data_IF_723970441119
#
_entry.id   IF_723970441119
#
_cell.length_a   1.000
_cell.length_b   1.000
_cell.length_c   1.000
_cell.angle_alpha   90.00
_cell.angle_beta   90.00
_cell.angle_gamma   90.00
#
_symmetry.space_group_name_H-M   'P 1'
#
loop_
_entity.id
_entity.type
_entity.pdbx_description
1 polymer ?
#
# COMPACT_ATOMS: atom_id res chain seq x y z
N UNK A 1 0.49 31.95 -7.52
CA UNK A 1 -0.97 32.31 -8.14
C UNK A 1 -1.94 31.23 -7.37
N UNK A 2 -3.16 31.64 -6.89
CA UNK A 2 -3.68 31.37 -5.81
C UNK A 2 -4.45 29.65 -6.09
N UNK A 3 -4.09 29.22 -5.20
CA UNK A 3 -4.70 27.34 -5.11
C UNK A 3 -6.05 27.95 -5.99
N UNK A 4 -6.53 27.17 -6.43
CA UNK A 4 -7.63 26.80 -6.89
C UNK A 4 -8.11 25.72 -5.68
N UNK A 5 -9.09 26.39 -4.29
CA UNK A 5 -9.40 25.30 -3.46
C UNK A 5 -9.95 24.27 -4.38
N UNK A 6 -9.93 23.14 -4.76
CA UNK A 6 -10.17 21.69 -5.01
C UNK A 6 -11.09 21.32 -3.92
N UNK A 7 -12.42 21.37 -3.83
CA UNK A 7 -13.08 20.41 -3.35
C UNK A 7 -13.13 19.08 -3.20
N UNK A 8 -12.38 18.25 -2.51
CA UNK A 8 -12.19 17.02 -2.78
C UNK A 8 -13.71 15.90 -2.96
N UNK A 9 -14.58 16.96 -2.15
CA UNK A 9 -15.54 16.55 -2.54
C UNK A 9 -16.66 17.35 -3.58
N UNK A 10 -16.32 17.82 -4.20
CA UNK A 10 -17.16 18.63 -5.38
C UNK A 10 -17.56 17.65 -6.25
N UNK A 11 -18.44 17.00 -5.78
CA UNK A 11 -19.32 15.79 -7.19
C UNK A 11 -19.73 14.19 -6.69
N UNK A 12 -19.36 14.26 -5.84
CA UNK A 12 -19.66 12.89 -4.86
C UNK A 12 -21.09 13.46 -4.08
N UNK A 13 -22.06 12.81 -4.85
CA UNK A 13 -23.17 12.45 -4.26
C UNK A 13 -23.50 11.34 -3.50
N UNK A 14 -23.73 11.64 -2.07
CA UNK A 14 -24.09 10.06 -1.45
C UNK A 14 -23.36 9.47 -1.04
N UNK A 15 -22.06 10.54 -1.18
CA UNK A 15 -20.65 9.96 -0.26
C UNK A 15 -21.07 9.09 1.23
N UNK A 16 -20.31 8.25 1.52
CA UNK A 16 -20.33 7.63 2.75
C UNK A 16 -18.90 7.72 3.68
N UNK A 17 -19.02 7.95 4.91
CA UNK A 17 -17.25 7.83 5.01
C UNK A 17 -17.42 6.46 6.25
N UNK A 18 -16.28 5.63 5.58
CA UNK A 18 -16.05 4.45 6.10
C UNK A 18 -15.11 5.23 7.19
N UNK A 19 -15.32 4.17 8.24
CA UNK A 19 -14.16 3.96 9.57
C UNK A 19 -13.02 2.85 8.74
N UNK A 20 -11.35 3.95 8.67
CA UNK A 20 -10.75 3.07 9.26
C UNK A 20 -10.31 2.57 10.42
N UNK A 21 -10.17 1.05 10.58
CA UNK A 21 -10.27 0.56 11.90
C UNK A 21 -8.82 0.92 12.01
N UNK A 22 -8.92 1.28 13.52
CA UNK A 22 -7.55 1.42 14.03
C UNK A 22 -6.67 0.84 15.22
N UNK A 23 -6.96 -0.31 14.72
CA UNK A 23 -6.99 -1.58 15.86
C UNK A 23 -5.25 -2.13 16.16
N UNK A 24 -4.65 -0.56 17.30
CA UNK A 24 -4.07 -1.02 17.85
C UNK A 24 -2.68 -1.40 17.56
N UNK A 25 -2.14 -1.27 16.38
CA UNK A 25 -0.82 -1.48 15.97
C UNK A 25 -0.33 -0.40 15.06
N UNK A 26 1.13 0.39 14.81
CA UNK A 26 1.61 0.94 14.09
C UNK A 26 1.71 0.56 12.42
N UNK A 27 0.53 -0.38 11.91
CA UNK A 27 0.79 -0.33 10.78
C UNK A 27 0.03 0.38 9.57
N UNK A 28 1.43 0.76 8.54
CA UNK A 28 0.40 1.45 7.46
C UNK A 28 -0.85 1.06 6.58
N UNK A 29 -0.80 -0.19 7.07
CA UNK A 29 -2.24 -0.76 6.19
C UNK A 29 -3.04 -0.38 6.65
N UNK A 30 -4.11 -0.21 6.11
CA UNK A 30 -5.43 0.35 6.59
C UNK A 30 -6.57 -0.60 6.26
N UNK A 31 -6.88 -1.40 7.13
CA UNK A 31 -8.30 -1.90 7.34
C UNK A 31 -9.57 -1.98 7.15
N UNK A 32 -10.08 -1.99 6.14
CA UNK A 32 -11.97 -1.93 6.38
C UNK A 32 -12.66 -3.19 6.64
N UNK A 33 -13.81 -2.66 7.21
CA UNK A 33 -14.73 -3.55 7.74
C UNK A 33 -15.70 -3.86 6.39
N UNK A 34 -15.92 -4.40 6.02
CA UNK A 34 -16.76 -5.04 4.22
C UNK A 34 -17.49 -6.04 4.97
N UNK A 35 -18.95 -5.91 4.74
CA UNK A 35 -19.92 -6.84 4.46
C UNK A 35 -20.32 -7.83 3.26
N UNK A 36 -20.22 -9.14 3.47
CA UNK A 36 -20.03 -9.84 1.81
C UNK A 36 -21.14 -10.65 2.21
N UNK A 37 -21.98 -11.38 1.03
CA UNK A 37 -23.04 -11.95 1.16
C UNK A 37 -24.39 -11.57 1.85
N UNK A 38 -25.17 -12.25 1.61
CA UNK A 38 -27.13 -11.96 2.30
C UNK A 38 -27.23 -13.15 2.85
N UNK A 39 -27.49 -13.13 4.53
CA UNK A 39 -27.40 -11.57 4.97
C UNK A 39 -26.01 -11.48 5.17
N UNK A 40 -25.46 -10.19 5.77
CA UNK A 40 -24.12 -9.72 5.05
C UNK A 40 -23.27 -10.17 6.26
N UNK A 41 -21.52 -10.82 6.23
CA UNK A 41 -20.80 -11.30 7.12
C UNK A 41 -19.59 -10.13 6.88
N UNK A 42 -19.47 -9.66 7.90
CA UNK A 42 -18.16 -8.63 8.08
C UNK A 42 -17.01 -9.08 7.95
N UNK A 43 -15.87 -8.61 7.61
CA UNK A 43 -14.92 -8.96 7.17
C UNK A 43 -13.72 -7.92 7.34
N UNK A 44 -12.95 -7.83 7.65
CA UNK A 44 -11.38 -6.56 7.33
C UNK A 44 -10.76 -7.48 6.23
N UNK A 45 -10.84 -5.99 5.23
CA UNK A 45 -10.14 -6.05 4.11
C UNK A 45 -8.84 -5.01 4.12
N UNK A 46 -8.45 -5.39 3.48
CA UNK A 46 -6.83 -4.62 2.89
C UNK A 46 -7.18 -3.16 2.09
N UNK A 47 -7.27 -2.12 1.47
CA UNK A 47 -7.40 -1.40 0.85
C UNK A 47 -6.04 -0.89 0.41
N UNK A 48 -5.95 -2.38 -1.05
CA UNK A 48 -4.76 -2.23 -1.93
C UNK A 48 -5.41 -1.85 -3.61
N UNK A 49 -4.48 -0.59 -3.84
CA UNK A 49 -4.50 0.07 -4.68
C UNK A 49 -3.74 -0.50 -5.69
N UNK A 50 -3.04 -1.98 -5.67
CA UNK A 50 -1.62 -2.02 -6.24
C UNK A 50 -2.26 -3.66 -7.27
N UNK A 51 -3.54 -3.85 -6.78
CA UNK A 51 -4.64 -5.14 -7.19
C UNK A 51 -5.64 -5.05 -7.88
N UNK A 52 -6.42 -5.78 -8.43
CA UNK A 52 -7.33 -5.58 -9.31
C UNK A 52 -8.23 -6.48 -8.75
N UNK A 53 -8.17 -7.64 -7.88
CA UNK A 53 -9.34 -8.33 -7.07
C UNK A 53 -9.35 -8.12 -5.91
N UNK A 54 -10.75 -8.03 -5.34
CA UNK A 54 -10.82 -8.06 -3.71
C UNK A 54 -11.00 -10.01 -3.96
N UNK A 55 -10.12 -10.73 -2.77
CA UNK A 55 -10.87 -11.43 -2.39
C UNK A 55 -10.91 -12.07 -1.16
N UNK A 56 -11.50 -12.92 -0.13
CA UNK A 56 -11.61 -13.39 0.69
C UNK A 56 -11.26 -15.01 1.05
N UNK A 57 -11.01 -15.39 1.97
CA UNK A 57 -10.59 -17.13 1.75
C UNK A 57 -12.10 -18.19 2.37
N UNK A 58 -12.58 -18.80 1.59
CA UNK A 58 -14.10 -20.08 1.61
C UNK A 58 -13.80 -21.07 1.66
N UNK A 59 -14.11 -21.96 1.99
CA UNK A 59 -14.30 -23.53 1.63
C UNK A 59 -14.75 -24.14 0.00
N UNK A 60 -14.33 -24.90 -0.26
CA UNK A 60 -12.71 -25.82 0.41
C UNK A 60 -11.54 -24.78 0.38
N UNK A 61 -11.04 -24.95 1.81
CA UNK A 61 -9.83 -24.26 1.87
C UNK A 61 -8.99 -25.45 2.32
N UNK A 62 -7.82 -25.90 1.82
CA UNK A 62 -6.76 -26.93 2.59
C UNK A 62 -5.71 -27.05 1.91
N UNK A 63 -4.44 -27.02 2.85
CA UNK A 63 -4.93 -26.26 4.45
C UNK A 63 -5.47 -24.60 3.92
N UNK A 64 -6.25 -24.71 5.10
CA UNK A 64 -6.83 -22.87 5.05
C UNK A 64 -5.68 -22.62 6.15
N UNK A 65 -5.98 -21.27 6.01
CA UNK A 65 -4.69 -19.91 6.61
C UNK A 65 -5.42 -19.00 7.18
N UNK A 66 -4.69 -19.53 8.88
CA UNK A 66 -5.56 -18.78 9.69
C UNK A 66 -5.40 -17.61 9.80
N UNK A 67 -7.02 -16.82 9.62
CA UNK A 67 -7.23 -15.56 9.65
C UNK A 67 -8.06 -15.49 11.23
N UNK A 68 -8.16 -13.80 12.04
CA UNK A 68 -9.06 -13.70 12.62
C UNK A 68 -10.59 -13.36 12.77
N UNK A 69 -10.69 -13.24 10.87
CA UNK A 69 -12.29 -13.47 10.66
C UNK A 69 -12.81 -14.67 10.50
N UNK A 70 -13.68 -14.71 10.93
CA UNK A 70 -14.51 -16.01 10.37
C UNK A 70 -14.25 -16.11 8.81
N UNK A 71 -14.17 -17.99 8.47
CA UNK A 71 -14.03 -17.96 6.84
C UNK A 71 -15.56 -17.54 6.33
N UNK A 72 -15.37 -17.29 5.59
CA UNK A 72 -17.06 -16.77 4.74
C UNK A 72 -17.43 -18.49 3.67
N UNK A 73 -18.53 -18.38 4.11
CA UNK A 73 -19.64 -19.31 3.86
C UNK A 73 -20.19 -19.30 2.76
N UNK A 74 -19.81 -19.86 1.72
CA UNK A 74 -20.60 -19.40 0.36
C UNK A 74 -22.00 -20.01 0.70
N UNK A 75 -22.38 -21.31 1.19
CA UNK A 75 -23.43 -21.89 1.22
C UNK A 75 -24.30 -21.31 2.20
N UNK A 76 -23.92 -20.17 3.34
CA UNK A 76 -24.47 -19.67 4.20
C UNK A 76 -25.13 -17.88 3.21
N UNK A 77 -24.66 -17.70 1.74
CA UNK A 77 -25.19 -16.05 1.38
C UNK A 77 -26.00 -16.55 0.31
N UNK A 78 -27.23 -16.39 0.87
CA UNK A 78 -28.37 -16.26 -0.76
C UNK A 78 -28.15 -15.63 -2.00
N UNK A 79 -27.04 -14.63 -1.74
CA UNK A 79 -26.76 -14.02 -3.29
C UNK A 79 -25.66 -14.21 -3.70
N UNK A 80 -24.79 -15.34 -3.06
CA UNK A 80 -23.85 -16.26 -3.71
C UNK A 80 -24.00 -17.28 -5.07
N UNK A 81 -23.38 -16.51 -5.56
CA UNK A 81 -22.87 -17.67 -7.21
C UNK A 81 -21.79 -18.00 -7.77
N UNK A 82 -21.61 -19.18 -7.74
CA UNK A 82 -20.29 -19.73 -8.35
C UNK A 82 -20.27 -19.52 -9.60
N UNK A 83 -18.91 -18.56 -10.08
CA UNK A 83 -19.10 -17.97 -11.38
C UNK A 83 -17.96 -19.62 -11.94
N UNK A 84 -17.97 -20.01 -13.57
CA UNK A 84 -17.10 -20.96 -14.30
C UNK A 84 -16.16 -19.81 -14.39
N UNK A 85 -15.16 -20.30 -14.32
CA UNK A 85 -13.51 -19.43 -14.86
C UNK A 85 -13.26 -20.58 -16.20
N UNK A 86 -14.26 -21.25 -17.00
CA UNK A 86 -14.31 -21.18 -18.59
C UNK A 86 -14.26 -20.25 -19.68
N UNK A 87 -14.68 -19.38 -18.81
CA UNK A 87 -15.04 -17.87 -19.98
C UNK A 87 -13.93 -16.97 -19.56
N UNK A 88 -14.12 -15.74 -20.41
CA UNK A 88 -12.88 -14.53 -20.35
C UNK A 88 -12.12 -13.96 -18.95
N UNK A 89 -12.81 -13.76 -17.94
CA UNK A 89 -12.23 -13.31 -17.04
C UNK A 89 -11.46 -13.60 -16.74
N UNK A 90 -10.85 -15.44 -16.26
CA UNK A 90 -9.75 -16.12 -15.48
C UNK A 90 -8.87 -16.03 -16.65
N UNK A 91 -8.71 -16.06 -17.56
CA UNK A 91 -7.81 -16.28 -18.48
C UNK A 91 -6.22 -15.01 -18.35
N UNK A 92 -6.76 -14.23 -17.83
CA UNK A 92 -5.26 -13.56 -17.39
C UNK A 92 -5.14 -13.62 -15.85
N UNK A 93 -5.53 -14.75 -15.30
CA UNK A 93 -5.25 -14.71 -13.86
C UNK A 93 -4.11 -15.88 -14.23
N UNK A 94 -2.92 -15.60 -13.01
CA UNK A 94 -1.52 -16.63 -13.08
C UNK A 94 -2.10 -17.65 -12.61
N UNK A 95 -1.61 -19.41 -12.79
CA UNK A 95 -1.43 -20.45 -12.75
C UNK A 95 -2.00 -20.60 -11.12
N UNK A 96 -1.40 -19.73 -10.09
CA UNK A 96 -1.14 -19.50 -8.49
C UNK A 96 -2.87 -19.34 -8.64
N UNK A 97 -3.42 -17.94 -9.16
CA UNK A 97 -4.51 -17.30 -8.61
C UNK A 97 -5.82 -18.21 -9.37
N UNK A 98 -5.31 -18.79 -10.42
CA UNK A 98 -6.44 -19.74 -10.60
C UNK A 98 -6.99 -20.59 -9.65
N UNK A 99 -5.39 -21.44 -9.15
CA UNK A 99 -5.63 -22.34 -8.31
C UNK A 99 -6.29 -22.09 -6.76
N UNK A 100 -5.94 -20.89 -6.73
CA UNK A 100 -6.66 -20.11 -5.36
C UNK A 100 -8.39 -19.85 -5.51
N UNK A 101 -8.80 -19.92 -6.73
CA UNK A 101 -10.01 -19.61 -7.06
C UNK A 101 -10.67 -21.05 -7.77
N UNK A 102 -10.06 -22.32 -6.93
CA UNK A 102 -10.91 -23.56 -6.72
C UNK A 102 -10.38 -24.51 -7.96
N UNK A 103 -9.59 -24.16 -9.10
CA UNK A 103 -9.32 -25.26 -10.65
C UNK A 103 -8.06 -24.94 -10.70
N UNK A 104 -7.64 -25.88 -11.71
CA UNK A 104 -6.53 -27.04 -11.88
C UNK A 104 -6.56 -27.29 -14.10
N UNK A 105 -6.29 -27.57 -14.55
CA UNK A 105 -5.63 -26.64 -15.69
C UNK A 105 -5.77 -26.77 -17.06
N UNK A 106 -5.61 -26.08 -18.06
CA UNK A 106 -5.13 -25.73 -18.86
C UNK A 106 -4.43 -24.19 -19.71
N UNK A 107 -3.50 -24.57 -20.54
CA UNK A 107 -2.82 -23.45 -21.30
C UNK A 107 -3.17 -22.68 -22.11
N UNK A 108 -3.14 -21.10 -22.06
CA UNK A 108 -1.96 -20.38 -22.70
C UNK A 108 -1.72 -19.34 -21.50
N UNK A 109 -0.25 -19.21 -21.79
CA UNK A 109 0.31 -17.61 -21.52
C UNK A 109 -0.02 -16.40 -22.27
N UNK A 110 -1.00 -15.97 -21.20
CA UNK A 110 -0.98 -14.47 -21.43
C UNK A 110 -0.51 -13.61 -20.80
N UNK A 111 0.67 -12.98 -21.45
CA UNK A 111 1.26 -11.72 -21.11
C UNK A 111 0.35 -10.42 -20.34
N UNK A 112 0.45 -9.86 -19.04
CA UNK A 112 -0.29 -8.78 -19.20
C UNK A 112 0.79 -7.65 -19.53
N UNK A 113 0.07 -7.35 -20.26
CA UNK A 113 0.63 -6.35 -21.10
C UNK A 113 0.31 -5.01 -20.42
N UNK A 114 0.95 -4.62 -19.17
CA UNK A 114 0.88 -3.23 -18.61
C UNK A 114 0.42 -2.09 -20.00
N UNK A 115 -0.40 -1.11 -19.72
CA UNK A 115 0.19 -0.10 -20.86
C UNK A 115 0.73 1.01 -20.72
N UNK A 116 1.70 1.47 -21.30
CA UNK A 116 2.87 2.61 -20.67
C UNK A 116 4.16 2.39 -21.27
N UNK A 117 4.89 3.06 -21.45
CA UNK A 117 6.25 3.13 -21.61
C UNK A 117 7.51 2.31 -20.86
N UNK A 118 8.07 1.41 -21.37
CA UNK A 118 8.97 0.73 -20.65
C UNK A 118 8.82 0.75 -19.75
N UNK A 119 8.75 -0.84 -18.69
CA UNK A 119 8.71 -1.92 -17.57
C UNK A 119 9.49 -0.94 -16.03
N UNK A 120 10.98 -0.57 -16.94
CA UNK A 120 11.51 0.09 -15.84
C UNK A 120 11.14 1.63 -15.59
N UNK A 121 10.33 2.10 -16.32
CA UNK A 121 9.89 3.74 -15.71
C UNK A 121 8.76 3.92 -15.21
N UNK A 122 8.22 2.86 -14.49
CA UNK A 122 7.12 2.59 -13.78
C UNK A 122 7.27 2.55 -12.13
N UNK A 123 6.31 3.16 -11.63
CA UNK A 123 6.21 3.15 -10.35
C UNK A 123 4.51 2.84 -9.59
N UNK A 124 4.57 1.87 -8.54
CA UNK A 124 3.14 1.70 -8.42
C UNK A 124 2.86 2.64 -6.87
N UNK A 125 1.47 3.36 -6.57
CA UNK A 125 1.31 4.17 -6.01
C UNK A 125 0.24 2.80 -5.00
N UNK A 126 0.80 2.45 -3.98
CA UNK A 126 0.31 0.80 -3.25
C UNK A 126 0.39 0.82 -1.60
N UNK A 127 -1.23 1.59 -1.13
CA UNK A 127 -1.89 1.77 -0.25
C UNK A 127 -1.65 0.02 0.46
N UNK A 128 -1.84 -0.90 -0.12
CA UNK A 128 -1.61 -2.50 0.35
C UNK A 128 0.07 -2.96 0.94
N UNK A 129 0.71 -1.87 0.38
CA UNK A 129 2.26 -2.18 0.79
C UNK A 129 2.98 -1.41 2.01
N UNK A 130 3.07 -1.96 2.85
CA UNK A 130 4.13 -0.36 4.09
C UNK A 130 5.07 0.09 3.81
N UNK A 131 6.12 -0.69 3.09
CA UNK A 131 7.30 0.33 2.94
C UNK A 131 7.64 0.34 1.00
N UNK A 132 7.72 1.59 0.84
CA UNK A 132 8.05 1.73 -0.26
C UNK A 132 9.81 0.93 -0.99
N UNK A 133 9.73 0.87 -2.24
CA UNK A 133 10.95 0.20 -2.52
C UNK A 133 11.41 0.47 -4.17
N UNK A 134 12.52 0.17 -3.90
CA UNK A 134 13.30 0.65 -4.96
C UNK A 134 14.13 -0.17 -5.43
N UNK A 135 14.40 -0.08 -7.21
CA UNK A 135 15.74 -0.75 -7.52
C UNK A 135 16.98 -0.69 -6.39
N UNK A 136 17.92 -1.89 -6.66
CA UNK A 136 19.15 -1.21 -5.40
C UNK A 136 20.18 -0.04 -6.28
N UNK A 137 20.35 0.17 -7.24
CA UNK A 137 20.98 1.72 -7.56
C UNK A 137 20.30 2.65 -7.38
N UNK A 138 18.94 2.87 -7.74
CA UNK A 138 18.37 4.25 -6.90
C UNK A 138 17.94 4.33 -5.49
N UNK A 139 17.58 2.76 -4.78
CA UNK A 139 17.78 2.78 -3.34
C UNK A 139 19.32 3.51 -2.63
N UNK A 140 20.28 2.61 -3.11
CA UNK A 140 21.68 3.34 -2.81
C UNK A 140 21.61 5.16 -2.79
N UNK A 141 21.27 5.42 -3.61
CA UNK A 141 21.41 7.31 -3.98
C UNK A 141 20.51 7.71 -2.98
N UNK A 142 19.77 6.83 -2.40
CA UNK A 142 18.74 7.55 -1.67
C UNK A 142 19.58 7.14 -0.10
N UNK A 143 19.77 6.10 -0.34
CA UNK A 143 20.61 5.87 1.52
C UNK A 143 21.67 6.62 1.73
N UNK A 144 22.36 6.78 0.81
CA UNK A 144 23.74 7.56 1.02
C UNK A 144 23.64 9.02 1.74
N UNK A 145 22.48 9.38 0.47
CA UNK A 145 22.10 11.25 0.75
C UNK A 145 21.86 11.07 1.71
N UNK A 146 20.92 10.59 2.47
CA UNK A 146 20.05 10.29 4.16
C UNK A 146 21.09 10.11 4.83
N UNK A 147 21.96 8.82 4.97
CA UNK A 147 23.10 8.54 6.10
C UNK A 147 23.89 10.12 5.63
N UNK A 148 24.48 10.92 5.09
CA UNK A 148 25.08 12.10 4.90
C UNK A 148 24.86 13.49 5.47
N UNK A 149 23.35 13.87 5.26
CA UNK A 149 22.26 14.17 5.79
C UNK A 149 22.40 14.06 7.35
N UNK A 150 21.83 13.09 8.21
CA UNK A 150 21.46 12.92 9.13
C UNK A 150 22.76 12.01 10.01
N UNK A 151 23.99 11.60 9.50
CA UNK A 151 25.11 11.56 10.23
C UNK A 151 25.55 12.17 11.39
N UNK A 152 24.80 13.02 12.31
CA UNK A 152 25.55 13.61 13.91
C UNK A 152 24.01 12.62 14.37
N UNK A 153 22.92 11.73 14.02
CA UNK A 153 21.77 10.46 15.15
C UNK A 153 23.02 9.21 15.24
N UNK A 154 22.68 8.87 15.94
CA UNK A 154 23.28 7.53 16.62
C UNK A 154 22.34 6.32 15.63
N UNK A 155 23.87 6.17 14.81
CA UNK A 155 23.24 4.32 14.06
C UNK A 155 23.20 3.20 14.62
N UNK A 156 21.85 2.63 14.54
CA UNK A 156 21.22 1.50 14.92
C UNK A 156 20.64 0.53 14.01
N UNK A 157 20.37 -0.51 14.49
CA UNK A 157 19.62 -1.61 13.69
C UNK A 157 18.36 -2.15 13.94
N UNK A 158 17.50 -2.38 13.19
CA UNK A 158 16.36 -3.08 12.96
C UNK A 158 16.29 -4.31 13.48
N UNK A 159 15.75 -4.10 14.86
CA UNK A 159 15.41 -5.73 15.42
C UNK A 159 15.14 -6.82 14.86
N UNK A 160 14.14 -6.89 13.36
CA UNK A 160 13.11 -7.50 12.45
C UNK A 160 14.54 -7.56 11.27
N UNK A 161 15.69 -7.16 11.08
CA UNK A 161 16.38 -7.12 9.94
C UNK A 161 15.53 -6.97 8.50
N UNK A 162 14.71 -5.92 9.02
CA UNK A 162 13.80 -5.61 7.59
C UNK A 162 14.41 -4.48 6.77
N UNK A 163 14.83 -3.33 7.81
CA UNK A 163 15.52 -1.75 6.94
C UNK A 163 16.57 -2.27 7.83
N UNK A 164 17.13 -0.87 6.58
CA UNK A 164 19.24 -1.28 6.82
C UNK A 164 19.56 -0.03 7.22
N UNK A 165 18.66 0.93 7.04
CA UNK A 165 18.91 2.19 7.48
C UNK A 165 18.29 3.06 8.78
N UNK A 166 18.99 2.91 10.05
CA UNK A 166 18.23 3.43 10.98
C UNK A 166 19.57 3.89 12.53
N UNK A 167 18.10 4.60 12.69
CA UNK A 167 18.59 6.13 13.83
C UNK A 167 18.36 5.52 15.26
N UNK A 168 19.10 5.82 15.97
CA UNK A 168 18.51 6.32 17.65
C UNK A 168 17.96 7.53 17.26
N UNK A 169 17.01 8.04 18.19
CA UNK A 169 16.15 9.03 18.51
C UNK A 169 15.68 9.33 19.45
N UNK A 170 16.16 9.99 20.22
CA UNK A 170 15.89 9.89 22.10
C UNK A 170 15.10 11.61 22.22
N UNK A 171 14.95 12.00 21.53
CA UNK A 171 13.81 13.53 21.66
C UNK A 171 13.31 13.97 20.35
N UNK A 172 12.60 14.86 20.99
CA UNK A 172 11.87 15.85 19.21
C UNK A 172 12.77 16.61 18.63
N UNK A 173 14.15 16.80 19.33
CA UNK A 173 15.04 17.82 18.18
C UNK A 173 15.83 16.77 17.55
N UNK A 174 16.48 15.70 18.10
CA UNK A 174 16.66 14.36 17.11
C UNK A 174 16.17 14.23 15.87
N UNK A 175 14.54 14.15 16.16
CA UNK A 175 13.93 13.49 15.12
C UNK A 175 13.80 15.18 14.56
N UNK A 176 13.36 16.40 14.90
CA UNK A 176 13.14 17.42 13.86
C UNK A 176 14.81 17.70 13.46
N UNK A 177 15.62 17.06 13.17
CA UNK A 177 16.88 17.25 12.69
C UNK A 177 16.57 16.08 11.47
N UNK A 178 15.83 15.32 11.31
CA UNK A 178 15.51 14.34 10.11
C UNK A 178 15.05 15.32 8.70
N UNK A 179 15.62 15.10 7.81
CA UNK A 179 15.19 15.76 6.71
C UNK A 179 13.77 15.25 6.16
N UNK A 180 13.13 15.83 5.36
CA UNK A 180 12.08 15.40 4.36
C UNK A 180 12.89 15.64 3.07
N UNK A 181 11.73 14.29 2.48
CA UNK A 181 12.65 14.04 0.94
C UNK A 181 11.03 14.17 -0.21
N UNK A 182 11.31 14.97 -0.91
CA UNK A 182 10.60 15.40 -2.13
C UNK A 182 10.64 14.73 -3.46
N UNK A 183 9.77 13.87 -3.58
CA UNK A 183 8.97 12.95 -4.78
C UNK A 183 8.49 13.74 -5.67
N UNK A 184 9.08 14.19 -6.89
CA UNK A 184 9.11 15.17 -8.02
C UNK A 184 7.62 14.41 -9.28
N UNK A 185 6.35 14.05 -9.54
CA UNK A 185 5.58 14.31 -10.41
C UNK A 185 5.86 14.70 -11.49
N UNK A 186 5.36 14.57 -12.45
CA UNK A 186 5.13 15.38 -13.53
C UNK A 186 4.40 16.80 -13.24
N UNK A 187 4.53 17.48 -14.31
CA UNK A 187 3.81 18.90 -14.17
C UNK A 187 4.30 19.88 -12.70
N UNK A 188 5.65 19.29 -12.27
CA UNK A 188 5.94 20.09 -10.99
C UNK A 188 5.16 20.07 -9.62
N UNK A 189 4.07 18.46 -10.24
CA UNK A 189 3.59 18.02 -8.91
C UNK A 189 4.73 17.55 -7.62
N UNK A 190 4.89 18.17 -6.63
CA UNK A 190 6.07 17.74 -5.33
C UNK A 190 5.26 16.80 -4.23
N UNK A 191 5.72 15.94 -3.70
CA UNK A 191 5.05 15.08 -2.60
C UNK A 191 6.22 15.15 -1.83
N UNK A 192 6.13 16.26 -1.12
CA UNK A 192 7.22 16.12 -0.04
C UNK A 192 6.65 15.24 1.32
N UNK A 193 7.44 13.88 1.64
CA UNK A 193 7.08 13.08 2.66
C UNK A 193 8.09 13.87 3.66
N UNK A 194 7.38 14.14 4.79
CA UNK A 194 7.96 14.38 5.73
C UNK A 194 8.45 13.48 6.88
N UNK A 195 9.43 13.38 7.94
CA UNK A 195 10.32 12.26 9.27
C UNK A 195 9.27 11.32 9.00
N UNK A 196 7.86 11.53 9.54
CA UNK A 196 6.75 10.65 10.42
C UNK A 196 6.76 9.90 9.66
N UNK A 197 6.13 10.06 7.86
CA UNK A 197 5.88 9.64 6.81
C UNK A 197 7.22 8.79 6.18
N UNK A 198 8.51 8.93 6.81
CA UNK A 198 9.80 8.78 5.66
C UNK A 198 10.72 7.63 6.66
N UNK A 199 10.12 7.74 7.77
CA UNK A 199 11.07 6.65 9.04
C UNK A 199 9.30 6.02 9.75
N UNK A 200 10.24 4.74 9.95
CA UNK A 200 9.04 3.73 10.94
C UNK A 200 9.77 3.88 12.26
N UNK A 201 8.91 3.78 13.48
CA UNK A 201 9.53 3.53 14.14
C UNK A 201 9.27 1.37 14.58
N UNK A 202 10.58 1.32 14.90
CA UNK A 202 10.79 -0.16 14.85
C UNK A 202 10.45 -0.95 16.18
N UNK A 203 11.14 -0.38 16.73
CA UNK A 203 11.09 -0.83 18.66
C UNK A 203 9.93 -0.38 19.34
N UNK A 204 9.47 -1.02 20.91
CA UNK A 204 8.31 -0.69 21.35
C UNK A 204 8.49 0.56 22.26
N UNK A 205 9.62 0.59 22.43
CA UNK A 205 10.03 2.05 23.20
C UNK A 205 10.33 3.44 22.13
N UNK A 206 9.90 2.94 20.73
CA UNK A 206 9.96 4.13 20.21
C UNK A 206 11.02 5.30 19.75
N UNK A 207 12.53 4.31 20.01
CA UNK A 207 13.82 5.12 20.15
C UNK A 207 14.67 4.49 18.62
N UNK A 208 14.31 3.63 17.78
CA UNK A 208 14.82 3.38 16.80
C UNK A 208 13.78 3.59 15.38
N UNK A 209 14.24 4.56 15.07
CA UNK A 209 13.57 4.78 13.60
C UNK A 209 14.78 4.21 12.03
N UNK A 210 13.69 3.50 11.32
CA UNK A 210 14.54 3.29 10.23
C UNK A 210 13.60 3.93 8.79
N UNK A 211 14.04 4.24 7.87
CA UNK A 211 13.72 4.14 6.95
C UNK A 211 12.73 3.61 6.28
N UNK A 212 11.62 3.77 6.15
CA UNK A 212 10.82 2.66 5.61
C UNK A 212 10.50 2.41 4.14
N UNK A 213 11.82 1.78 3.47
CA UNK A 213 12.39 1.89 2.24
C UNK A 213 13.40 0.55 2.14
N UNK A 214 12.49 -0.35 1.01
CA UNK A 214 13.79 -1.67 0.57
C UNK A 214 14.38 -1.54 -0.77
N UNK A 215 15.07 -2.23 -0.29
CA UNK A 215 15.84 -2.48 -1.88
C UNK A 215 15.50 -3.73 -2.54
N UNK A 216 14.88 -3.81 -3.79
CA UNK A 216 14.27 -4.75 -4.24
C UNK A 216 15.59 -5.18 -5.84
N UNK A 217 16.15 -6.64 -5.77
CA UNK A 217 16.95 -7.04 -6.85
C UNK A 217 16.51 -7.29 -8.36
N UNK A 218 17.11 -7.09 -9.52
CA UNK A 218 16.37 -7.46 -10.54
C UNK A 218 15.82 -6.34 -11.54
N UNK A 219 14.94 -6.50 -12.29
CA UNK A 219 13.49 -5.52 -13.15
C UNK A 219 12.08 -5.36 -12.33
N UNK A 220 12.37 -5.42 -10.84
CA UNK A 220 11.13 -5.14 -9.69
C UNK A 220 10.75 -4.26 -9.86
N UNK A 221 8.84 -3.80 -10.36
CA UNK A 221 8.83 -2.51 -10.16
C UNK A 221 8.84 -1.54 -8.83
N UNK A 222 9.26 -0.53 -8.93
CA UNK A 222 9.71 0.14 -7.48
C UNK A 222 7.95 0.56 -6.70
N UNK A 223 7.62 0.60 -5.89
CA UNK A 223 6.84 0.52 -4.89
C UNK A 223 6.44 2.02 -4.12
N UNK A 224 5.37 2.14 -4.09
CA UNK A 224 5.08 3.87 -3.16
C UNK A 224 4.14 3.26 -2.28
N UNK A 225 4.84 2.64 -1.28
CA UNK A 225 4.23 2.26 0.02
C UNK A 225 3.21 3.28 0.36
N UNK A 226 2.19 2.80 1.51
CA UNK A 226 1.16 3.28 2.16
C UNK A 226 1.77 4.21 3.35
N UNK A 227 3.14 3.89 3.73
CA UNK A 227 3.90 4.42 5.07
C UNK A 227 4.17 6.19 4.34
N UNK A 228 4.69 5.97 2.99
CA UNK A 228 4.84 7.64 1.86
C UNK A 228 3.69 8.13 2.02
N UNK A 229 2.10 7.40 2.26
CA UNK A 229 0.96 7.99 1.72
C UNK A 229 0.59 8.78 3.47
N UNK A 230 0.93 8.82 4.69
CA UNK A 230 0.47 9.00 5.67
C UNK A 230 0.07 10.46 5.54
N UNK A 231 -1.06 10.72 6.00
CA UNK A 231 -0.89 12.57 6.03
C UNK A 231 -1.46 13.10 4.15
N UNK A 232 -1.60 12.50 4.06
CA UNK A 232 -2.34 13.22 2.36
C UNK A 232 -3.42 12.52 1.97
N UNK A 233 -4.01 13.19 1.55
CA UNK A 233 -5.51 13.10 0.44
C UNK A 233 -5.07 12.58 -0.43
N UNK A 234 -5.08 11.14 -1.25
CA UNK A 234 -4.77 11.03 -2.55
C UNK A 234 -5.95 10.53 -2.94
N UNK A 235 -6.27 11.17 -4.58
CA UNK A 235 -7.61 10.90 -5.22
C UNK A 235 -7.26 10.15 -7.11
N UNK A 236 -7.65 9.23 -6.88
CA UNK A 236 -7.72 8.60 -8.46
C UNK A 236 -8.97 8.99 -9.08
N UNK A 237 -9.08 9.59 -10.06
CA UNK A 237 -9.89 9.97 -11.31
C UNK A 237 -9.61 9.06 -12.03
N UNK A 238 -10.29 8.22 -11.95
CA UNK A 238 -10.67 6.82 -13.42
C UNK A 238 -11.29 7.26 -14.77
N UNK A 239 -12.11 8.55 -14.91
CA UNK A 239 -12.17 9.05 -15.82
C UNK A 239 -11.40 9.93 -16.39
N UNK A 240 -11.28 10.41 -16.06
CA UNK A 240 -10.13 11.57 -16.70
C UNK A 240 -8.30 11.28 -16.24
N UNK A 241 -8.47 10.02 -16.07
CA UNK A 241 -6.85 9.39 -15.51
C UNK A 241 -5.96 10.23 -15.13
N UNK A 242 -6.17 10.79 -14.32
CA UNK A 242 -5.54 11.69 -13.12
C UNK A 242 -5.51 11.51 -12.24
N UNK A 243 -4.60 11.95 -11.59
CA UNK A 243 -3.79 11.48 -10.07
C UNK A 243 -3.75 13.20 -9.42
N UNK A 244 -5.02 13.04 -8.10
CA UNK A 244 -4.65 14.33 -7.23
C UNK A 244 -4.12 13.88 -6.23
N UNK A 245 -3.30 14.66 -5.63
CA UNK A 245 -3.33 14.48 -4.15
C UNK A 245 -2.49 15.96 -3.34
N UNK A 246 -2.49 15.80 -1.89
CA UNK A 246 -2.53 17.27 -1.36
C UNK A 246 -2.10 16.89 0.03
N UNK A 247 -1.70 17.56 0.80
CA UNK A 247 -1.31 17.50 2.52
C UNK A 247 -2.92 17.58 2.84
N UNK A 248 -3.01 16.59 4.12
CA UNK A 248 -3.83 17.10 4.78
C UNK A 248 -3.83 16.32 5.91
N UNK A 249 -4.42 16.43 7.29
CA UNK A 249 -4.72 15.92 8.62
C UNK A 249 -5.72 14.44 8.27
N UNK A 250 -5.09 13.64 8.58
CA UNK A 250 -5.61 12.33 8.88
C UNK A 250 -5.95 11.86 10.15
N UNK A 251 -5.64 12.86 11.24
CA UNK A 251 -5.88 12.41 12.16
C UNK A 251 -6.97 13.09 12.82
N UNK A 252 -8.33 12.60 12.96
CA UNK A 252 -9.87 13.10 13.59
C UNK A 252 -10.72 13.77 12.66
N UNK A 253 -10.97 12.71 11.24
CA UNK A 253 -12.05 12.94 10.71
C UNK A 253 -13.18 11.91 10.66
#
# INVERSE_FOLDING_TARGET
MPSSDHNPTAGISNGKNLAVENSLSRRSLQPLQVGIGTPPRTLHLLMDTGSDIIWTQCPPCDPCFEQPDPIFQPTQSSTYYAFDCAEDPCKYFSPRMRRALGQAPRHPTGNVRSFGPDPLKRLIIDSGTVYSSLPTVAYNVVKSSLEESIHHLGESEDPNKLLDLCYTVTDEEDFAQIPSVTFHFAENADWVAKPEALFDAVDDEYTVYCLGMLSTRGTSTPIFGGLFQRDMFVEYDLQQQNLFFAPTNCVGM
#
